data_IF_570804467429
#
_entry.id   IF_570804467429
#
_cell.length_a   1.000
_cell.length_b   1.000
_cell.length_c   1.000
_cell.angle_alpha   90.00
_cell.angle_beta   90.00
_cell.angle_gamma   90.00
#
_symmetry.space_group_name_H-M   'P 1'
#
loop_
_entity.id
_entity.type
_entity.pdbx_description
1 polymer ?
#
# COMPACT_ATOMS: atom_id res chain seq x y z
N UNK A 1 -2.03 2.90 25.71
CA UNK A 1 -2.61 1.67 25.41
C UNK A 1 -4.24 1.51 25.24
N UNK A 2 -4.72 0.91 24.16
CA UNK A 2 -5.83 0.91 23.70
C UNK A 2 -6.24 -0.39 23.96
N UNK A 3 -6.66 -1.36 24.71
CA UNK A 3 -7.22 -2.84 25.11
C UNK A 3 -8.87 -2.80 24.77
N UNK A 4 -8.63 -4.05 24.02
CA UNK A 4 -9.93 -4.29 23.15
C UNK A 4 -10.28 -6.00 23.09
N UNK A 5 -11.46 -6.38 22.51
CA UNK A 5 -11.66 -7.99 22.23
C UNK A 5 -12.34 -7.68 21.40
N UNK A 6 -11.80 -8.63 20.35
CA UNK A 6 -12.82 -9.21 19.23
C UNK A 6 -14.29 -9.69 19.63
N UNK A 7 -14.71 -9.95 18.45
CA UNK A 7 -16.13 -10.73 18.39
C UNK A 7 -15.94 -12.13 18.96
N UNK A 8 -14.39 -12.86 18.67
CA UNK A 8 -14.59 -14.05 19.32
C UNK A 8 -13.84 -13.92 20.82
N UNK A 9 -13.88 -13.29 21.43
CA UNK A 9 -13.54 -13.10 22.58
C UNK A 9 -11.75 -13.02 23.01
N UNK A 10 -11.45 -12.60 21.66
CA UNK A 10 -9.40 -12.90 21.76
C UNK A 10 -9.22 -11.16 22.43
N UNK A 11 -8.31 -11.28 22.72
CA UNK A 11 -7.95 -9.76 23.37
C UNK A 11 -6.85 -8.90 22.26
N UNK A 12 -6.92 -7.76 21.82
CA UNK A 12 -6.33 -7.32 21.00
C UNK A 12 -6.77 -5.76 21.56
N UNK A 13 -4.40 -5.35 21.79
CA UNK A 13 -4.41 -4.30 22.18
C UNK A 13 -3.30 -3.77 21.15
N UNK A 14 -3.79 -2.19 21.47
CA UNK A 14 -2.90 -1.38 20.35
C UNK A 14 -2.12 0.17 21.06
N UNK A 15 -1.38 -0.04 20.42
CA UNK A 15 -0.49 1.88 20.85
C UNK A 15 -1.36 2.86 20.95
N UNK A 16 -1.41 3.44 21.41
CA UNK A 16 -2.05 5.28 21.01
C UNK A 16 -0.99 6.17 21.17
N UNK A 17 0.12 6.57 19.79
CA UNK A 17 0.47 7.39 19.71
C UNK A 17 0.61 8.28 18.48
N UNK A 18 1.28 9.26 18.62
CA UNK A 18 0.81 10.16 17.36
C UNK A 18 2.08 10.23 16.65
N UNK A 19 1.49 9.75 15.58
CA UNK A 19 2.46 9.47 14.44
C UNK A 19 2.87 10.71 14.34
N UNK A 20 2.64 11.79 13.71
CA UNK A 20 2.72 13.04 13.77
C UNK A 20 3.51 13.41 12.32
N UNK A 21 4.53 13.97 11.95
CA UNK A 21 5.23 13.83 10.56
C UNK A 21 6.42 12.49 10.55
N UNK A 22 6.20 11.62 11.35
CA UNK A 22 6.61 10.52 11.11
C UNK A 22 6.23 9.32 9.93
N UNK A 23 7.19 8.39 9.90
CA UNK A 23 6.61 7.04 8.96
C UNK A 23 6.16 6.27 9.33
N UNK A 24 4.72 5.79 9.01
CA UNK A 24 3.89 6.22 8.04
C UNK A 24 3.36 7.58 8.08
N UNK A 25 3.10 8.01 7.53
CA UNK A 25 2.50 9.52 7.60
C UNK A 25 0.97 9.13 8.13
N UNK A 26 0.59 9.00 8.80
CA UNK A 26 -1.08 9.09 8.76
C UNK A 26 -1.53 9.94 9.77
N UNK A 27 -1.22 11.31 10.19
CA UNK A 27 -0.81 12.38 10.78
C UNK A 27 -2.20 12.58 11.71
N UNK A 28 -1.48 11.48 12.57
CA UNK A 28 -2.20 11.40 14.04
C UNK A 28 -1.84 12.36 15.14
N UNK A 29 -2.68 13.68 15.48
CA UNK A 29 -2.37 14.12 16.70
C UNK A 29 -2.80 13.99 17.90
N UNK A 30 -3.30 13.37 18.11
CA UNK A 30 -4.68 13.61 18.57
C UNK A 30 -5.30 12.57 20.04
N UNK A 31 -4.07 11.78 20.11
CA UNK A 31 -4.08 10.37 21.15
C UNK A 31 -4.98 10.65 22.17
N UNK A 32 -4.73 11.89 22.67
CA UNK A 32 -5.77 12.52 24.26
C UNK A 32 -7.49 12.11 23.79
N UNK A 33 -7.57 12.57 22.31
CA UNK A 33 -9.15 12.50 22.29
C UNK A 33 -9.55 10.85 22.04
N UNK A 34 -8.60 10.11 21.08
CA UNK A 34 -8.91 8.85 20.92
C UNK A 34 -8.70 8.33 22.27
N UNK A 35 -8.09 8.12 23.25
CA UNK A 35 -8.26 8.10 24.42
C UNK A 35 -9.23 8.23 25.35
N UNK A 36 -9.66 9.10 24.78
CA UNK A 36 -11.51 9.42 25.61
C UNK A 36 -12.49 9.00 25.37
N UNK A 37 -12.00 8.72 23.72
CA UNK A 37 -13.42 8.04 23.15
C UNK A 37 -13.29 6.49 23.43
N UNK A 38 -12.24 6.06 23.28
CA UNK A 38 -11.83 4.40 23.95
C UNK A 38 -12.25 4.28 25.31
N UNK A 39 -12.31 5.03 26.07
CA UNK A 39 -12.72 5.13 27.62
C UNK A 39 -14.43 5.18 27.78
N UNK A 40 -14.59 6.02 26.59
CA UNK A 40 -16.18 6.33 26.50
C UNK A 40 -16.80 4.87 26.20
N UNK A 41 -16.45 4.54 25.17
CA UNK A 41 -16.64 3.32 24.40
C UNK A 41 -16.59 1.88 25.71
N UNK A 42 -15.65 2.01 26.61
CA UNK A 42 -15.82 0.90 27.39
C UNK A 42 -16.60 1.10 28.57
N UNK A 43 -16.89 2.28 28.82
CA UNK A 43 -18.02 2.86 29.86
C UNK A 43 -19.88 2.71 28.93
N UNK A 44 -19.78 2.51 27.72
CA UNK A 44 -21.10 1.91 27.28
C UNK A 44 -20.88 0.46 27.13
N UNK A 45 -20.16 -0.35 27.47
CA UNK A 45 -20.35 -1.42 27.27
C UNK A 45 -20.68 -2.37 28.55
N UNK A 46 -20.72 -1.69 29.80
CA UNK A 46 -21.14 -1.87 30.94
C UNK A 46 -22.63 -1.85 31.04
N UNK A 47 -23.85 -1.22 30.13
CA UNK A 47 -25.33 -0.61 30.55
C UNK A 47 -26.12 -1.96 29.97
N UNK A 48 -25.85 -2.65 28.46
CA UNK A 48 -26.77 -3.31 27.64
C UNK A 48 -26.46 -4.44 26.92
N UNK A 49 -24.57 -4.76 27.37
CA UNK A 49 -24.03 -5.45 26.35
C UNK A 49 -22.88 -5.05 25.61
N UNK A 50 -22.15 -5.40 24.92
CA UNK A 50 -20.76 -5.30 24.29
C UNK A 50 -21.15 -4.08 23.52
N UNK A 51 -20.59 -2.57 23.77
CA UNK A 51 -20.45 -1.75 22.91
C UNK A 51 -19.35 -1.86 21.32
N UNK A 52 -20.15 -1.68 19.95
CA UNK A 52 -19.20 -1.90 19.12
C UNK A 52 -18.23 -0.93 18.49
N UNK A 53 -17.04 -1.30 18.55
CA UNK A 53 -16.25 -0.21 17.53
C UNK A 53 -15.60 -0.96 16.32
N UNK A 54 -15.29 -0.14 15.53
CA UNK A 54 -14.83 0.01 14.27
C UNK A 54 -12.91 0.26 14.92
N UNK A 55 -12.12 -0.47 14.63
CA UNK A 55 -10.84 0.19 15.40
C UNK A 55 -10.01 0.30 13.44
N UNK A 56 -9.73 1.72 13.42
CA UNK A 56 -8.45 1.84 11.97
C UNK A 56 -7.26 1.74 12.60
N UNK A 57 -6.06 1.00 12.54
CA UNK A 57 -4.82 0.84 13.07
C UNK A 57 -4.02 0.87 11.71
N UNK A 58 -2.89 0.95 12.02
CA UNK A 58 -1.78 0.72 11.03
C UNK A 58 -0.79 0.12 12.20
N UNK A 59 0.08 -0.98 11.04
CA UNK A 59 0.97 -2.17 11.82
C UNK A 59 0.36 -3.85 12.16
N UNK A 60 1.48 -4.78 12.60
CA UNK A 60 0.85 -6.00 12.72
C UNK A 60 0.75 -6.05 13.99
N UNK A 61 0.25 -7.14 14.60
CA UNK A 61 0.06 -8.39 16.27
C UNK A 61 1.48 -9.01 15.92
N UNK A 62 2.39 -9.06 16.64
CA UNK A 62 2.84 -10.13 17.12
C UNK A 62 3.54 -10.40 18.54
N UNK A 63 2.88 -11.41 19.57
CA UNK A 63 2.99 -11.47 20.52
C UNK A 63 4.17 -11.93 20.63
N UNK A 64 4.59 -12.77 20.43
CA UNK A 64 6.32 -13.08 20.99
C UNK A 64 7.29 -11.85 20.97
N UNK A 65 7.12 -11.04 19.55
CA UNK A 65 8.23 -9.79 19.35
C UNK A 65 7.69 -8.18 19.92
N UNK A 66 6.61 -8.55 20.88
CA UNK A 66 6.24 -7.31 21.90
C UNK A 66 6.16 -6.12 20.61
N UNK A 67 5.25 -6.69 19.46
CA UNK A 67 4.51 -5.90 18.39
C UNK A 67 2.96 -5.55 18.49
N UNK A 68 3.18 -4.23 18.80
CA UNK A 68 1.46 -3.71 18.94
C UNK A 68 1.27 -2.76 18.04
N UNK A 69 0.38 -2.92 17.10
CA UNK A 69 -0.67 -1.65 15.96
C UNK A 69 -0.86 -0.90 16.76
N UNK A 70 -0.62 0.50 16.30
CA UNK A 70 -1.02 1.77 16.40
C UNK A 70 -2.38 2.19 15.77
N UNK A 71 -3.27 2.64 16.92
CA UNK A 71 -4.96 2.95 16.39
C UNK A 71 -4.55 4.19 16.08
N UNK A 72 -5.42 4.37 15.00
CA UNK A 72 -5.51 5.45 14.44
C UNK A 72 -7.24 6.25 14.94
N UNK A 73 -7.83 5.66 14.79
CA UNK A 73 -9.70 6.02 15.15
C UNK A 73 -10.52 5.24 15.24
N UNK A 74 -11.32 5.24 16.45
CA UNK A 74 -12.69 4.68 16.99
C UNK A 74 -13.73 5.16 15.86
N UNK A 75 -14.44 4.30 15.90
CA UNK A 75 -15.66 4.42 15.34
C UNK A 75 -16.78 3.68 15.82
N UNK A 76 -18.28 4.10 16.29
CA UNK A 76 -18.95 3.08 16.48
C UNK A 76 -20.02 2.83 15.51
N UNK A 77 -19.91 1.05 15.79
CA UNK A 77 -20.60 0.37 14.98
C UNK A 77 -21.68 -0.72 15.67
N UNK A 78 -22.88 -0.94 14.54
CA UNK A 78 -24.05 -1.68 15.20
C UNK A 78 -23.38 -3.50 15.10
N UNK A 79 -22.06 -3.53 15.23
CA UNK A 79 -22.22 -5.04 15.66
C UNK A 79 -20.94 -5.68 14.81
N UNK A 80 -20.52 -7.13 15.08
CA UNK A 80 -19.41 -7.17 14.85
C UNK A 80 -19.35 -7.64 13.29
N UNK A 81 -20.26 -7.88 12.32
CA UNK A 81 -20.70 -8.37 10.78
C UNK A 81 -20.42 -7.03 9.98
N UNK A 82 -20.27 -5.86 11.11
CA UNK A 82 -20.76 -4.49 9.88
C UNK A 82 -19.66 -4.71 8.68
N UNK A 83 -19.71 -4.26 7.82
CA UNK A 83 -18.79 -4.18 6.05
C UNK A 83 -18.66 -2.87 6.25
N UNK A 84 -17.11 -2.68 6.17
CA UNK A 84 -16.78 -1.12 6.36
C UNK A 84 -15.91 -1.48 4.86
N UNK A 85 -16.12 -0.39 3.77
CA UNK A 85 -15.43 -0.65 2.77
C UNK A 85 -14.81 1.07 2.80
N UNK A 86 -13.13 0.96 2.70
CA UNK A 86 -12.67 1.73 2.78
C UNK A 86 -12.14 2.99 1.55
N UNK A 87 -13.56 3.38 0.87
CA UNK A 87 -13.75 4.08 -0.58
C UNK A 87 -12.46 5.38 -0.72
N UNK A 88 -12.20 6.08 0.54
CA UNK A 88 -11.16 6.76 -0.07
C UNK A 88 -9.79 6.24 -0.54
N UNK A 89 -9.46 4.77 0.16
CA UNK A 89 -8.15 4.17 0.06
C UNK A 89 -8.20 3.52 -0.96
N UNK A 90 -9.60 3.21 -1.89
CA UNK A 90 -9.99 2.91 -3.30
C UNK A 90 -9.90 3.45 -4.52
N UNK A 91 -9.86 4.78 -4.32
CA UNK A 91 -10.19 6.12 -5.06
C UNK A 91 -8.35 6.13 -4.82
N UNK A 92 -7.76 6.04 -4.00
CA UNK A 92 -6.74 6.85 -4.25
C UNK A 92 -5.96 5.76 -4.86
N UNK A 93 -5.87 4.23 -4.99
CA UNK A 93 -5.16 3.57 -5.17
C UNK A 93 -5.97 3.46 -6.81
N UNK A 94 -7.23 3.90 -7.17
CA UNK A 94 -7.69 3.80 -8.53
C UNK A 94 -6.98 5.20 -9.20
N UNK A 95 -6.55 6.06 -9.21
CA UNK A 95 -6.00 7.31 -8.85
C UNK A 95 -4.21 7.20 -9.08
N UNK A 96 -3.66 6.28 -7.99
CA UNK A 96 -2.72 5.98 -8.39
C UNK A 96 -1.90 5.21 -9.54
N UNK A 97 -3.11 4.14 -9.82
CA UNK A 97 -3.09 2.90 -10.85
C UNK A 97 -3.48 3.42 -11.89
N UNK A 98 -3.91 4.57 -12.47
CA UNK A 98 -4.42 5.64 -13.46
C UNK A 98 -2.95 6.08 -13.70
N UNK A 99 -2.50 6.93 -12.93
CA UNK A 99 -1.04 7.53 -12.88
C UNK A 99 -0.09 6.85 -13.42
N UNK A 100 -0.26 6.02 -12.81
CA UNK A 100 0.90 4.54 -13.37
C UNK A 100 0.99 4.30 -14.60
N UNK A 101 -0.47 3.63 -14.86
CA UNK A 101 -0.49 3.65 -16.76
C UNK A 101 -0.92 4.90 -17.57
N UNK A 102 -0.99 6.10 -17.50
CA UNK A 102 -0.40 6.85 -18.23
C UNK A 102 1.14 7.34 -17.76
N UNK A 103 1.87 7.28 -17.46
CA UNK A 103 3.46 7.16 -17.17
C UNK A 103 3.87 6.14 -18.19
N UNK A 104 3.69 4.48 -17.89
CA UNK A 104 4.15 3.58 -18.51
C UNK A 104 3.52 4.19 -20.27
N UNK A 105 2.36 4.06 -20.18
CA UNK A 105 2.09 4.38 -22.10
C UNK A 105 2.58 5.67 -22.37
N UNK A 106 2.99 6.96 -21.83
CA UNK A 106 4.00 7.73 -22.09
C UNK A 106 5.27 7.66 -22.41
N UNK A 107 6.21 6.84 -21.50
CA UNK A 107 7.09 5.90 -21.57
C UNK A 107 7.23 4.93 -22.79
N UNK A 108 6.22 4.07 -22.55
CA UNK A 108 6.41 3.04 -24.46
C UNK A 108 6.59 4.04 -25.87
N UNK A 109 5.60 5.15 -25.22
CA UNK A 109 5.74 5.88 -26.96
C UNK A 109 6.53 6.70 -27.41
N UNK A 110 7.34 7.32 -25.62
CA UNK A 110 8.79 8.08 -26.05
C UNK A 110 9.77 7.25 -26.89
N UNK A 111 10.20 5.89 -25.86
CA UNK A 111 10.88 4.82 -26.64
C UNK A 111 10.98 4.41 -27.49
N UNK A 112 9.61 4.66 -28.10
CA UNK A 112 9.04 4.16 -29.91
C UNK A 112 9.74 5.29 -30.59
N UNK A 113 9.06 6.59 -30.50
CA UNK A 113 9.72 8.09 -30.85
C UNK A 113 10.74 7.94 -30.80
N UNK A 114 11.71 7.88 -30.42
CA UNK A 114 13.19 8.35 -30.00
C UNK A 114 14.20 6.91 -30.08
N UNK A 115 14.04 5.65 -29.85
CA UNK A 115 14.75 4.79 -29.13
C UNK A 115 14.75 4.13 -31.00
N UNK A 116 13.38 3.71 -31.35
CA UNK A 116 13.42 2.90 -32.58
C UNK A 116 14.09 3.05 -33.46
N UNK A 117 14.04 4.75 -34.24
CA UNK A 117 15.04 4.84 -35.24
C UNK A 117 16.87 4.60 -35.40
N UNK A 118 17.17 4.62 -33.73
CA UNK A 118 18.71 4.11 -33.67
C UNK A 118 18.57 2.83 -33.32
N UNK A 119 17.54 1.78 -32.57
CA UNK A 119 17.87 0.24 -32.87
C UNK A 119 17.71 -0.38 -34.10
N UNK A 120 16.86 0.43 -35.12
CA UNK A 120 16.74 -0.40 -36.85
C UNK A 120 18.31 0.35 -37.22
N UNK A 121 19.11 1.36 -37.33
CA UNK A 121 20.32 1.74 -37.52
C UNK A 121 21.79 0.84 -36.93
N UNK A 122 21.21 -0.08 -35.66
CA UNK A 122 22.33 -0.60 -35.05
C UNK A 122 22.05 -2.37 -35.56
N UNK A 123 20.76 -2.69 -36.02
CA UNK A 123 20.10 -3.69 -36.51
C UNK A 123 20.54 -4.12 -38.05
N UNK A 124 20.22 -2.69 -38.79
CA UNK A 124 20.83 -2.84 -40.18
C UNK A 124 22.90 -2.68 -40.14
N UNK A 125 23.27 -2.27 -39.08
CA UNK A 125 24.98 -2.28 -39.31
C UNK A 125 25.07 -3.42 -38.57
N UNK A 126 24.38 -4.41 -37.70
CA UNK A 126 24.74 -5.77 -37.11
C UNK A 126 24.75 -6.71 -38.47
N UNK A 127 23.52 -6.54 -39.21
CA UNK A 127 23.11 -7.62 -40.01
C UNK A 127 24.41 -7.12 -41.41
N UNK A 128 25.22 -6.35 -41.60
CA UNK A 128 25.71 -5.70 -42.93
C UNK A 128 27.09 -6.08 -42.27
N UNK A 129 27.30 -6.03 -40.93
CA UNK A 129 28.83 -6.92 -40.40
C UNK A 129 28.87 -7.75 -40.76
N UNK A 130 27.83 -9.14 -40.48
CA UNK A 130 27.67 -10.05 -40.19
C UNK A 130 27.43 -10.87 -41.68
N UNK A 131 26.74 -9.97 -42.52
CA UNK A 131 27.43 -10.41 -43.81
C UNK A 131 28.81 -10.22 -44.83
N UNK A 132 29.22 -9.16 -44.13
CA UNK A 132 30.88 -8.94 -44.35
C UNK A 132 31.17 -9.82 -43.78
N UNK A 133 31.42 -10.20 -42.77
CA UNK A 133 32.05 -11.89 -42.63
C UNK A 133 31.80 -12.76 -43.01
N UNK A 134 30.78 -13.42 -42.96
CA UNK A 134 30.01 -14.19 -44.00
C UNK A 134 31.12 -14.18 -45.54
N UNK A 135 31.22 -13.24 -46.06
CA UNK A 135 31.59 -12.65 -47.46
C UNK A 135 33.39 -13.02 -47.51
N UNK A 136 34.22 -12.44 -46.23
CA UNK A 136 35.21 -12.82 -45.84
C UNK A 136 35.56 -14.07 -46.11
N UNK A 137 34.82 -15.29 -45.35
CA UNK A 137 35.29 -16.22 -44.87
C UNK A 137 35.12 -17.39 -45.99
N UNK A 138 34.52 -16.91 -47.19
CA UNK A 138 33.67 -17.91 -47.95
C UNK A 138 34.68 -17.53 -49.27
N UNK A 139 35.49 -16.38 -49.09
CA UNK A 139 36.16 -15.62 -50.41
C UNK A 139 37.76 -16.70 -49.75
N UNK A 140 37.96 -17.45 -48.63
CA UNK A 140 38.60 -18.47 -48.55
C UNK A 140 38.94 -19.28 -48.93
N UNK A 141 37.90 -19.84 -49.39
CA UNK A 141 37.62 -21.11 -49.63
C UNK A 141 37.84 -21.76 -51.03
N UNK A 142 38.28 -21.25 -52.20
CA UNK A 142 38.67 -21.20 -53.31
C UNK A 142 40.01 -21.15 -53.39
#
# INVERSE_FOLDING_TARGET
FIETFTAKGAPMVYRNEDTSWNWPPYFKFDTSNLQAEASNAKSLSDSDGPYWVAITHYGWRNELLSIWPNAVSIKPVSGPDVRIIPWMNLLILAVLAAVLWALRVRWIKFREKRLDPKFEQIDDFVDDFIAWVKRMFNRKAR
#
